data_IF_694694673440
#
_entry.id   IF_694694673440
#
_cell.length_a   1.000
_cell.length_b   1.000
_cell.length_c   1.000
_cell.angle_alpha   90.00
_cell.angle_beta   90.00
_cell.angle_gamma   90.00
#
_symmetry.space_group_name_H-M   'P 1'
#
loop_
_entity.id
_entity.type
_entity.pdbx_description
1 polymer ?
#
# COMPACT_ATOMS: atom_id res chain seq x y z
N UNK A 1 3.79 13.18 16.09
CA UNK A 1 2.36 13.19 16.04
C UNK A 1 2.03 14.32 16.77
N UNK A 2 1.73 15.63 16.27
CA UNK A 2 0.76 16.69 17.24
C UNK A 2 -0.73 16.00 17.11
N UNK A 3 -1.32 15.31 18.01
CA UNK A 3 -3.03 14.84 18.12
C UNK A 3 -3.44 16.30 18.34
N UNK A 4 -3.58 17.13 17.05
CA UNK A 4 -4.61 18.42 17.07
C UNK A 4 -6.02 17.50 17.73
N UNK A 5 -6.81 17.65 18.94
CA UNK A 5 -7.86 17.19 19.38
C UNK A 5 -9.19 17.75 18.92
N UNK A 6 -8.53 18.94 18.37
CA UNK A 6 -9.72 20.00 18.05
C UNK A 6 -9.33 20.99 16.65
N UNK A 7 -9.61 21.42 15.66
CA UNK A 7 -9.76 22.28 14.49
C UNK A 7 -8.37 23.11 15.14
N UNK A 8 -7.36 23.50 14.35
CA UNK A 8 -6.77 24.45 14.17
C UNK A 8 -7.42 26.02 13.57
N UNK A 9 -7.92 26.87 14.68
CA UNK A 9 -8.55 28.01 14.37
C UNK A 9 -7.46 28.70 13.72
N UNK A 10 -6.14 28.79 14.02
CA UNK A 10 -5.21 29.44 12.96
C UNK A 10 -4.87 28.61 12.26
N UNK A 11 -4.60 29.09 10.92
CA UNK A 11 -3.19 28.41 10.27
C UNK A 11 -2.17 29.77 10.16
N UNK A 12 -1.94 30.65 10.52
CA UNK A 12 -0.64 31.70 10.61
C UNK A 12 0.65 30.32 11.22
N UNK A 13 1.94 30.71 10.77
CA UNK A 13 2.68 30.18 11.63
C UNK A 13 2.94 28.86 11.83
N UNK A 14 1.83 28.09 10.87
CA UNK A 14 2.19 26.54 11.05
C UNK A 14 3.33 26.61 9.94
N UNK A 15 3.91 25.24 10.44
CA UNK A 15 5.24 24.71 9.72
C UNK A 15 4.18 23.77 8.31
N UNK A 16 5.14 23.41 7.19
CA UNK A 16 4.33 22.27 6.25
C UNK A 16 3.84 20.96 6.79
N UNK A 17 5.00 20.52 7.61
CA UNK A 17 4.78 19.52 8.11
C UNK A 17 3.16 19.46 9.12
N UNK A 18 3.43 20.33 9.91
CA UNK A 18 1.96 20.79 10.58
C UNK A 18 0.60 21.04 9.61
N UNK A 19 0.66 21.54 8.99
CA UNK A 19 -0.92 21.82 7.61
C UNK A 19 -0.85 20.28 7.09
N UNK A 20 0.55 19.65 7.10
CA UNK A 20 -0.09 18.20 5.96
C UNK A 20 -0.34 17.09 7.46
N UNK A 21 -0.52 17.29 9.01
CA UNK A 21 -1.14 16.63 9.52
C UNK A 21 -2.61 16.70 9.85
N UNK A 22 -2.72 18.25 10.06
CA UNK A 22 -3.96 19.14 9.78
C UNK A 22 -5.05 18.73 8.88
N UNK A 23 -4.36 18.44 7.39
CA UNK A 23 -4.80 17.33 6.66
C UNK A 23 -5.39 16.24 6.42
N UNK A 24 -4.19 15.60 7.37
CA UNK A 24 -3.98 14.05 7.75
C UNK A 24 -5.56 14.03 8.52
N UNK A 25 -5.89 14.57 9.53
CA UNK A 25 -6.58 14.58 10.62
C UNK A 25 -8.35 14.65 9.76
N UNK A 26 -8.75 15.49 9.00
CA UNK A 26 -9.67 15.81 8.19
C UNK A 26 -9.89 14.89 7.26
N UNK A 27 -8.87 14.56 7.17
CA UNK A 27 -9.38 13.05 5.94
C UNK A 27 -9.44 11.70 6.62
N UNK A 28 -8.46 11.17 7.80
CA UNK A 28 -9.24 10.08 8.38
C UNK A 28 -10.30 10.46 9.07
N UNK A 29 -11.14 11.55 8.90
CA UNK A 29 -12.72 11.73 9.52
C UNK A 29 -13.66 11.56 7.90
N UNK A 30 -13.15 11.00 6.95
CA UNK A 30 -13.63 11.56 5.52
C UNK A 30 -14.25 12.92 5.27
N UNK A 31 -13.53 13.99 6.24
CA UNK A 31 -13.68 15.57 5.67
C UNK A 31 -12.81 15.62 4.78
N UNK A 32 -13.12 14.99 3.83
CA UNK A 32 -12.03 15.29 2.51
C UNK A 32 -11.79 17.19 1.87
N UNK A 33 -12.97 17.75 1.58
CA UNK A 33 -13.13 19.19 1.23
C UNK A 33 -12.81 20.14 2.34
N UNK A 34 -12.48 19.71 3.82
CA UNK A 34 -11.43 20.24 4.73
C UNK A 34 -10.15 19.78 4.47
N UNK A 35 -9.77 18.57 4.13
CA UNK A 35 -8.33 18.44 3.79
C UNK A 35 -7.72 18.93 2.93
N UNK A 36 -8.17 19.16 1.71
CA UNK A 36 -7.82 19.46 0.47
C UNK A 36 -6.34 21.10 0.60
N UNK A 37 -7.19 21.58 1.24
CA UNK A 37 -6.21 23.33 1.70
C UNK A 37 -5.54 22.48 2.13
N UNK A 38 -5.17 22.10 3.18
CA UNK A 38 -3.91 21.83 4.23
C UNK A 38 -3.05 21.26 3.49
N UNK A 39 -3.61 20.19 2.38
CA UNK A 39 -2.59 19.34 1.81
C UNK A 39 -1.80 20.66 0.77
N UNK A 40 -2.77 21.12 0.23
CA UNK A 40 -2.45 21.97 -0.75
C UNK A 40 -1.48 23.31 0.06
N UNK A 41 -1.86 23.87 0.78
CA UNK A 41 -0.32 24.88 1.42
C UNK A 41 0.57 24.18 1.81
N UNK A 42 0.35 22.67 2.48
CA UNK A 42 1.43 22.18 2.81
C UNK A 42 2.46 21.71 1.82
N UNK A 43 1.45 21.47 0.38
CA UNK A 43 2.75 21.52 -0.64
C UNK A 43 3.31 22.15 -1.36
N UNK A 44 2.41 23.34 -1.19
CA UNK A 44 2.95 25.01 -1.70
C UNK A 44 4.55 25.05 -0.81
N UNK A 45 4.20 24.58 0.70
CA UNK A 45 5.26 25.46 1.86
C UNK A 45 6.16 24.17 1.51
N UNK A 46 6.60 23.15 0.78
CA UNK A 46 7.44 22.12 0.23
C UNK A 46 7.29 20.90 0.96
N UNK A 47 6.07 20.66 1.68
CA UNK A 47 6.29 19.12 2.22
C UNK A 47 5.92 17.82 1.17
N UNK A 48 6.83 17.51 1.05
CA UNK A 48 6.84 16.11 -0.12
C UNK A 48 5.39 15.46 0.41
N UNK A 49 5.13 14.76 1.56
CA UNK A 49 4.04 13.94 1.86
C UNK A 49 2.71 14.78 1.43
N UNK A 50 2.61 15.83 1.62
CA UNK A 50 1.33 16.38 0.98
C UNK A 50 0.95 16.32 -0.47
N UNK A 51 2.12 16.33 -1.26
CA UNK A 51 1.74 16.02 -2.42
C UNK A 51 1.48 15.07 -3.08
N UNK A 52 2.09 13.62 -2.41
CA UNK A 52 1.19 12.38 -2.27
C UNK A 52 -0.09 12.03 -1.66
N UNK A 53 -0.48 12.95 -0.96
CA UNK A 53 -1.99 12.75 -0.25
C UNK A 53 -2.97 13.65 -1.00
N UNK A 54 -2.65 14.92 -1.81
CA UNK A 54 -3.09 16.03 -2.67
C UNK A 54 -3.20 14.81 -3.88
N UNK A 55 -2.21 14.07 -4.42
CA UNK A 55 -2.39 13.06 -5.47
C UNK A 55 -3.81 12.50 -5.49
N UNK A 56 -3.64 11.88 -4.48
CA UNK A 56 -4.65 10.59 -4.13
C UNK A 56 -6.01 11.14 -3.55
N UNK A 57 -6.22 12.70 -3.37
CA UNK A 57 -7.45 13.11 -3.16
C UNK A 57 -7.92 13.17 -5.12
N UNK A 58 -6.98 13.99 -5.85
CA UNK A 58 -7.46 13.92 -6.83
C UNK A 58 -7.77 12.79 -7.84
N UNK A 59 -6.93 11.65 -7.62
CA UNK A 59 -6.98 10.05 -8.13
C UNK A 59 -8.77 9.97 -8.14
N UNK A 60 -9.42 10.06 -6.52
CA UNK A 60 -10.34 9.37 -5.96
C UNK A 60 -11.67 10.31 -5.77
N UNK A 61 -11.35 11.32 -6.31
CA UNK A 61 -11.98 12.49 -6.26
C UNK A 61 -12.67 12.92 -5.01
N UNK A 62 -11.69 12.90 -3.95
CA UNK A 62 -12.09 13.21 -2.39
C UNK A 62 -11.66 14.54 -2.26
N UNK A 63 -12.68 15.11 -1.93
CA UNK A 63 -12.63 16.25 -1.57
C UNK A 63 -12.11 17.88 -2.45
N UNK A 64 -11.71 17.26 -4.05
CA UNK A 64 -11.53 17.64 -5.08
C UNK A 64 -12.00 17.09 -6.39
N UNK A 65 -12.44 18.02 -7.16
CA UNK A 65 -12.64 17.49 -8.59
C UNK A 65 -11.81 16.31 -9.16
N UNK A 66 -11.88 14.89 -9.77
CA UNK A 66 -11.37 13.69 -10.14
C UNK A 66 -10.26 14.65 -11.33
N UNK A 67 -8.97 14.54 -11.06
CA UNK A 67 -8.17 14.76 -12.07
C UNK A 67 -6.90 14.06 -11.89
N UNK A 68 -6.65 12.75 -12.77
CA UNK A 68 -5.75 11.99 -12.81
C UNK A 68 -4.33 12.51 -13.33
N UNK A 69 -4.48 13.19 -14.17
CA UNK A 69 -3.10 14.02 -14.46
C UNK A 69 -2.88 14.93 -13.63
N UNK A 70 -3.19 15.61 -12.70
CA UNK A 70 -2.73 16.40 -11.77
C UNK A 70 -3.00 15.45 -10.41
N UNK A 71 -2.92 14.04 -10.22
CA UNK A 71 -2.40 13.09 -9.13
C UNK A 71 -1.36 12.59 -9.70
N UNK A 72 -1.07 12.16 -11.24
CA UNK A 72 0.60 11.80 -11.44
C UNK A 72 1.15 12.74 -11.53
N UNK A 73 1.05 13.96 -11.61
CA UNK A 73 1.91 15.15 -11.76
C UNK A 73 2.54 15.40 -9.96
N UNK A 74 1.54 15.59 -8.77
CA UNK A 74 1.83 15.23 -7.62
C UNK A 74 2.49 14.44 -7.03
N UNK A 75 1.85 13.13 -7.92
CA UNK A 75 3.13 11.79 -7.60
C UNK A 75 4.99 11.80 -7.97
N UNK A 76 4.71 12.76 -9.67
CA UNK A 76 6.07 13.17 -9.99
C UNK A 76 7.08 14.29 -9.32
N UNK A 77 6.08 15.04 -8.64
CA UNK A 77 7.06 15.97 -8.08
C UNK A 77 7.80 15.33 -6.44
N UNK A 78 6.27 14.39 -5.78
CA UNK A 78 7.26 13.83 -5.02
C UNK A 78 8.09 12.72 -4.92
N UNK A 79 8.31 12.06 -6.31
CA UNK A 79 8.91 10.84 -6.24
C UNK A 79 10.35 11.64 -7.04
N UNK A 80 10.20 12.67 -7.15
CA UNK A 80 11.51 13.53 -8.13
C UNK A 80 12.58 13.88 -6.49
N UNK A 81 11.92 13.95 -5.02
CA UNK A 81 12.67 13.71 -3.22
C UNK A 81 12.71 11.98 -3.36
N UNK A 82 12.55 11.55 -3.78
CA UNK A 82 12.84 10.32 -3.25
C UNK A 82 11.60 9.75 -2.53
N UNK A 83 10.37 9.98 -2.74
CA UNK A 83 9.23 9.90 -2.30
C UNK A 83 8.93 8.33 -2.39
N UNK A 84 9.33 7.05 -1.67
CA UNK A 84 8.76 5.65 -1.99
C UNK A 84 7.05 5.80 -2.12
N UNK A 85 6.31 5.88 -1.30
CA UNK A 85 4.79 6.00 -1.68
C UNK A 85 4.59 6.73 -2.72
N UNK A 86 5.22 7.87 -3.53
CA UNK A 86 4.86 7.93 -4.38
C UNK A 86 5.03 7.80 -5.87
N UNK A 87 6.59 6.82 -5.74
CA UNK A 87 6.95 5.95 -6.49
C UNK A 87 6.09 5.02 -6.65
N UNK A 88 5.63 4.37 -5.51
CA UNK A 88 4.44 3.36 -5.41
C UNK A 88 3.46 3.48 -6.10
N UNK A 89 2.78 4.98 -6.05
CA UNK A 89 1.63 5.31 -6.56
C UNK A 89 1.59 5.86 -8.10
N UNK A 90 2.81 6.31 -8.69
CA UNK A 90 3.17 6.19 -10.08
C UNK A 90 3.04 4.75 -10.29
N UNK A 91 3.86 3.55 -10.19
CA UNK A 91 3.66 2.18 -10.53
C UNK A 91 2.35 1.71 -10.50
N UNK A 92 1.31 2.00 -9.67
CA UNK A 92 -0.04 1.74 -9.49
C UNK A 92 -0.78 2.50 -11.09
N UNK A 93 -0.01 4.25 -10.97
CA UNK A 93 -0.92 5.01 -12.33
C UNK A 93 -0.52 4.68 -13.68
N UNK A 94 1.02 3.76 -13.74
CA UNK A 94 1.17 3.14 -14.87
C UNK A 94 0.64 1.42 -14.79
N UNK A 95 0.05 0.54 -14.01
CA UNK A 95 -0.11 -0.43 -14.65
C UNK A 95 -1.95 -0.72 -14.16
N UNK A 96 -2.61 0.55 -14.01
CA UNK A 96 -4.00 0.91 -14.30
C UNK A 96 -4.10 1.77 -15.43
N UNK A 97 -3.13 2.49 -15.91
CA UNK A 97 -3.31 3.63 -16.85
C UNK A 97 -3.98 4.72 -16.77
N UNK A 98 -3.87 5.40 -15.40
CA UNK A 98 -4.34 6.41 -14.85
C UNK A 98 -4.27 7.66 -15.97
N UNK A 99 -2.83 7.93 -16.18
CA UNK A 99 -2.08 8.87 -17.11
C UNK A 99 -3.18 9.32 -18.42
N UNK A 100 -3.11 8.13 -19.05
CA UNK A 100 -3.64 8.30 -20.76
C UNK A 100 -4.56 7.32 -21.33
N UNK A 101 -5.16 6.29 -20.00
CA UNK A 101 -5.31 5.07 -20.18
C UNK A 101 -4.62 4.10 -20.70
N UNK A 102 -3.18 4.48 -21.16
CA UNK A 102 -2.10 3.06 -21.36
C UNK A 102 -1.49 2.26 -20.50
N UNK A 103 -2.12 1.60 -19.74
CA UNK A 103 -1.53 -0.09 -19.17
C UNK A 103 -0.24 0.08 -19.76
N UNK A 104 1.32 0.11 -18.62
CA UNK A 104 2.52 0.02 -18.98
C UNK A 104 3.14 -0.82 -17.79
N UNK A 105 2.78 -1.91 -17.74
CA UNK A 105 3.56 -3.20 -16.31
C UNK A 105 4.85 -2.95 -16.33
N UNK A 106 5.78 -2.63 -17.70
CA UNK A 106 7.24 -2.05 -17.48
C UNK A 106 7.75 -1.41 -16.57
N UNK A 107 6.65 0.17 -17.20
CA UNK A 107 6.88 0.87 -16.39
C UNK A 107 6.85 1.23 -14.62
N UNK A 108 5.44 0.47 -14.44
CA UNK A 108 5.24 0.27 -13.27
C UNK A 108 5.91 -0.65 -12.63
N UNK A 109 6.94 -2.12 -12.84
CA UNK A 109 7.42 -2.30 -12.58
C UNK A 109 8.74 -1.67 -11.98
N UNK A 110 9.18 -0.85 -12.65
CA UNK A 110 10.54 0.34 -12.56
C UNK A 110 10.49 1.06 -11.44
N UNK A 111 9.21 1.80 -11.10
CA UNK A 111 8.40 2.32 -9.97
C UNK A 111 8.41 1.64 -8.97
N UNK A 112 7.87 0.52 -8.65
CA UNK A 112 7.91 -0.32 -7.76
C UNK A 112 9.49 -1.05 -7.24
N UNK A 113 10.37 -1.19 -8.37
CA UNK A 113 11.91 -1.63 -7.74
C UNK A 113 12.34 0.02 -7.29
N UNK A 114 12.37 0.60 -7.55
CA UNK A 114 12.86 2.01 -7.40
C UNK A 114 12.46 2.66 -5.44
N UNK A 115 10.84 2.17 -5.20
CA UNK A 115 10.30 2.26 -4.13
C UNK A 115 10.33 1.41 -3.12
N UNK A 116 10.65 -0.02 -3.91
CA UNK A 116 11.29 -1.54 -2.94
C UNK A 116 12.94 -0.92 -2.16
N UNK A 117 13.74 -0.33 -3.16
CA UNK A 117 14.87 -0.12 -2.66
C UNK A 117 14.93 0.96 -1.92
N UNK A 118 13.94 1.65 -1.57
CA UNK A 118 13.86 2.61 -0.19
C UNK A 118 13.01 2.12 0.91
N UNK A 119 12.44 0.69 0.66
CA UNK A 119 12.29 -0.19 2.05
C UNK A 119 10.48 0.09 1.71
N UNK A 120 10.07 -0.05 0.86
CA UNK A 120 8.74 0.50 1.05
C UNK A 120 7.72 -0.96 0.57
N UNK A 121 7.41 -0.85 1.80
CA UNK A 121 6.74 -2.81 2.20
C UNK A 121 5.93 -3.28 1.11
N UNK A 122 5.07 -2.21 0.67
CA UNK A 122 3.79 -2.43 -0.71
C UNK A 122 4.45 -2.28 -1.92
N UNK A 123 5.46 -1.82 -2.07
CA UNK A 123 6.17 -2.24 -3.53
C UNK A 123 7.14 -3.65 -3.62
N UNK A 124 7.51 -3.86 -2.17
CA UNK A 124 8.52 -5.06 -1.72
C UNK A 124 6.86 -6.37 -2.14
N UNK A 125 5.66 -6.30 -1.95
CA UNK A 125 4.54 -6.75 -2.09
C UNK A 125 4.31 -6.51 -3.31
N UNK A 126 4.20 -5.84 -4.18
CA UNK A 126 3.46 -5.72 -5.67
C UNK A 126 4.83 -6.67 -6.56
N UNK A 127 6.07 -6.79 -5.98
CA UNK A 127 7.27 -7.20 -6.75
C UNK A 127 7.05 -8.74 -6.22
N UNK A 128 6.71 -8.97 -5.38
CA UNK A 128 5.91 -10.32 -5.04
C UNK A 128 4.90 -10.73 -6.29
N UNK A 129 3.72 -10.08 -6.12
CA UNK A 129 2.72 -10.35 -7.07
C UNK A 129 3.62 -10.61 -8.52
N UNK A 130 3.80 -9.49 -9.23
CA UNK A 130 4.20 -9.86 -10.16
C UNK A 130 5.36 -11.24 -10.22
N UNK A 131 6.29 -11.35 -9.86
CA UNK A 131 6.65 -13.07 -9.30
C UNK A 131 5.44 -13.99 -9.98
N UNK A 132 4.33 -14.04 -8.86
CA UNK A 132 3.26 -14.74 -8.54
C UNK A 132 2.54 -15.15 -10.18
N UNK A 133 2.58 -13.56 -10.16
CA UNK A 133 1.41 -13.70 -11.87
C UNK A 133 2.56 -13.89 -12.87
N UNK A 134 3.40 -13.72 -13.15
CA UNK A 134 4.54 -13.63 -14.21
C UNK A 134 3.62 -12.47 -14.93
N UNK A 135 3.86 -11.36 -14.47
CA UNK A 135 3.51 -10.15 -15.30
C UNK A 135 4.19 -9.32 -16.12
N UNK A 136 4.65 -9.25 -17.64
CA UNK A 136 5.63 -8.65 -18.25
C UNK A 136 6.49 -7.32 -17.58
N UNK A 137 7.43 -7.42 -17.66
CA UNK A 137 8.26 -8.49 -18.20
C UNK A 137 9.46 -9.43 -17.31
N UNK A 138 8.21 -9.99 -16.01
CA UNK A 138 8.38 -10.71 -14.93
C UNK A 138 8.19 -11.87 -15.46
N UNK A 139 8.72 -13.35 -15.36
CA UNK A 139 8.34 -14.58 -15.99
C UNK A 139 7.73 -15.13 -14.24
N UNK A 140 6.70 -15.76 -14.64
CA UNK A 140 6.45 -16.70 -13.16
C UNK A 140 7.15 -17.21 -12.73
N UNK A 141 7.55 -16.61 -11.01
CA UNK A 141 8.31 -17.57 -10.21
C UNK A 141 7.24 -17.88 -8.54
N UNK A 142 6.77 -18.73 -8.40
CA UNK A 142 6.30 -18.62 -6.64
C UNK A 142 7.37 -18.60 -6.40
N UNK A 143 9.06 -19.17 -6.12
CA UNK A 143 9.45 -19.02 -5.11
C UNK A 143 10.18 -17.27 -5.07
N UNK A 144 10.39 -16.63 -5.70
CA UNK A 144 10.72 -15.26 -5.63
C UNK A 144 9.87 -14.77 -5.40
N UNK A 145 8.35 -15.13 -5.82
CA UNK A 145 7.45 -14.22 -4.84
C UNK A 145 7.23 -14.41 -3.72
N UNK A 146 7.36 -15.75 -2.99
CA UNK A 146 7.53 -15.85 -1.64
C UNK A 146 8.55 -15.40 -1.19
N UNK A 147 9.66 -15.14 -1.49
CA UNK A 147 10.96 -14.56 -1.02
C UNK A 147 10.64 -12.45 -0.67
N UNK A 148 9.76 -12.33 -1.55
CA UNK A 148 8.98 -11.47 -1.99
C UNK A 148 8.49 -10.70 -0.66
N UNK A 149 7.13 -11.86 -0.58
CA UNK A 149 6.40 -11.63 0.66
C UNK A 149 7.07 -11.35 1.90
N UNK A 150 7.57 -12.64 2.13
CA UNK A 150 8.41 -12.50 3.60
C UNK A 150 9.03 -10.89 3.58
N UNK A 151 10.20 -10.57 2.73
CA UNK A 151 10.38 -9.25 2.65
C UNK A 151 9.54 -8.21 2.97
N UNK A 152 8.37 -8.76 2.60
CA UNK A 152 7.38 -7.63 2.70
C UNK A 152 6.79 -7.27 4.03
N UNK A 153 6.52 -8.86 4.31
CA UNK A 153 5.88 -9.18 5.92
C UNK A 153 6.82 -8.40 6.90
N UNK A 154 8.51 -8.90 6.44
CA UNK A 154 9.53 -8.12 8.17
C UNK A 154 9.55 -6.64 7.70
N UNK A 155 9.23 -6.10 6.69
CA UNK A 155 8.73 -4.88 6.20
C UNK A 155 7.58 -3.97 7.00
N UNK A 156 6.83 -4.47 7.33
CA UNK A 156 5.51 -4.86 8.08
C UNK A 156 3.99 -4.62 7.70
N UNK A 157 4.02 -5.29 5.89
CA UNK A 157 3.45 -4.74 4.93
C UNK A 157 1.98 -6.30 5.16
N UNK A 158 0.99 -6.14 5.64
CA UNK A 158 -0.19 -6.96 5.84
C UNK A 158 -0.53 -7.27 5.07
N UNK A 159 -0.58 -7.09 3.72
CA UNK A 159 -0.77 -7.55 2.15
C UNK A 159 0.39 -8.68 2.29
N UNK A 160 1.33 -8.41 2.50
CA UNK A 160 2.42 -9.56 2.39
C UNK A 160 2.57 -10.51 3.37
N UNK A 161 1.91 -9.82 4.78
CA UNK A 161 1.92 -11.26 5.54
C UNK A 161 0.85 -12.17 4.98
N UNK A 162 -0.56 -11.90 4.40
CA UNK A 162 -1.63 -12.28 4.00
C UNK A 162 -1.18 -13.24 2.85
N UNK A 163 -0.29 -12.97 1.63
CA UNK A 163 0.18 -13.47 0.52
C UNK A 163 1.50 -14.82 1.32
N UNK A 164 1.95 -14.76 2.22
CA UNK A 164 3.00 -15.62 2.75
C UNK A 164 1.92 -16.73 3.06
N UNK A 165 0.82 -16.34 3.60
CA UNK A 165 -0.35 -17.47 4.42
C UNK A 165 -0.70 -17.89 3.56
N UNK A 166 -1.04 -17.63 2.09
CA UNK A 166 -1.47 -18.09 0.82
C UNK A 166 -0.33 -19.05 0.62
N UNK A 167 1.03 -19.03 0.72
CA UNK A 167 1.97 -19.45 0.14
C UNK A 167 2.07 -20.53 0.76
N UNK A 168 2.12 -20.79 2.31
CA UNK A 168 2.30 -21.77 3.43
C UNK A 168 0.73 -22.56 2.78
N UNK A 169 -0.34 -22.00 2.74
CA UNK A 169 -1.82 -22.80 2.63
C UNK A 169 -1.46 -23.53 1.51
N UNK A 170 -0.55 -23.34 0.18
CA UNK A 170 -0.88 -24.03 -0.97
C UNK A 170 0.61 -24.78 -1.16
N UNK A 171 1.19 -24.35 -0.16
CA UNK A 171 2.87 -25.18 -0.87
C UNK A 171 3.41 -24.07 -1.85
N UNK A 172 2.81 -23.19 -2.30
CA UNK A 172 3.41 -22.46 -3.68
C UNK A 172 4.65 -21.74 -2.85
N UNK A 173 5.89 -21.83 -3.97
CA UNK A 173 7.36 -21.23 -3.23
C UNK A 173 7.61 -22.01 -2.16
N UNK A 174 7.07 -22.22 -1.16
CA UNK A 174 7.71 -22.79 -0.24
C UNK A 174 6.92 -24.25 0.37
N UNK A 175 7.09 -24.89 1.32
CA UNK A 175 6.61 -26.17 1.58
C UNK A 175 5.31 -26.14 2.40
N UNK A 176 4.43 -26.73 2.15
CA UNK A 176 2.74 -26.73 2.71
C UNK A 176 2.83 -26.47 4.32
N UNK A 177 2.71 -25.69 5.23
CA UNK A 177 2.43 -25.77 5.96
C UNK A 177 1.49 -24.87 6.68
N UNK A 178 0.26 -25.50 7.40
CA UNK A 178 -0.84 -24.91 8.11
C UNK A 178 -1.24 -23.84 9.22
N UNK A 179 0.18 -24.43 9.71
CA UNK A 179 0.13 -23.65 11.08
C UNK A 179 0.83 -22.23 10.84
N UNK A 180 2.47 -22.55 10.20
CA UNK A 180 2.76 -21.09 9.64
C UNK A 180 1.69 -20.16 8.63
N UNK A 181 0.88 -20.46 8.60
CA UNK A 181 -0.32 -20.36 7.05
C UNK A 181 -1.09 -19.24 7.82
N UNK A 182 -1.75 -20.09 9.46
CA UNK A 182 -2.77 -19.31 10.32
C UNK A 182 -1.66 -18.34 10.53
N UNK A 183 -0.67 -18.60 11.51
CA UNK A 183 0.29 -17.35 12.13
C UNK A 183 0.48 -16.05 10.85
N UNK A 184 0.75 -16.45 9.74
CA UNK A 184 0.69 -15.50 8.90
C UNK A 184 -0.60 -14.77 8.95
N UNK A 185 -1.95 -15.53 8.22
CA UNK A 185 -3.00 -14.72 8.77
C UNK A 185 -3.38 -13.90 9.85
N UNK A 186 -3.17 -14.53 10.96
CA UNK A 186 -3.14 -13.69 11.83
C UNK A 186 -2.58 -12.51 12.54
N UNK A 187 -0.80 -12.26 12.08
CA UNK A 187 -0.25 -11.10 11.72
C UNK A 187 -0.91 -10.41 10.67
N UNK A 188 -1.14 -10.73 9.50
CA UNK A 188 -2.34 -10.03 8.59
C UNK A 188 -3.51 -8.77 9.04
N UNK A 189 -3.98 -9.84 10.19
CA UNK A 189 -5.51 -8.94 10.82
C UNK A 189 -4.85 -8.35 11.30
N UNK A 190 -4.17 -8.74 12.39
CA UNK A 190 -3.45 -7.78 13.49
C UNK A 190 -3.01 -6.42 13.42
N UNK A 191 -2.61 -6.68 12.06
CA UNK A 191 -2.14 -5.01 11.36
C UNK A 191 -3.20 -4.71 10.49
N UNK A 192 -4.50 -4.65 10.64
CA UNK A 192 -5.42 -4.50 9.76
C UNK A 192 -6.34 -4.70 8.62
N UNK A 193 -5.91 -6.00 7.97
CA UNK A 193 -6.05 -7.04 6.77
C UNK A 193 -7.19 -7.66 7.28
N UNK A 194 -8.59 -6.77 7.47
CA UNK A 194 -9.38 -7.30 7.28
C UNK A 194 -9.97 -9.10 6.54
N UNK A 195 -9.33 -8.81 5.03
CA UNK A 195 -10.03 -9.83 4.55
C UNK A 195 -9.24 -11.45 4.79
N UNK A 196 -7.88 -11.03 6.18
CA UNK A 196 -7.30 -12.16 6.53
C UNK A 196 -8.30 -12.92 7.32
N UNK A 197 -9.74 -12.69 8.24
CA UNK A 197 -10.10 -13.19 9.25
C UNK A 197 -11.51 -14.53 8.63
N UNK A 198 -11.58 -14.28 6.69
CA UNK A 198 -12.40 -15.15 6.50
C UNK A 198 -11.04 -16.79 6.54
N UNK A 199 -9.59 -16.01 6.52
CA UNK A 199 -8.86 -16.91 6.04
C UNK A 199 -8.42 -17.97 7.43
N UNK A 200 -8.45 -17.23 8.38
CA UNK A 200 -7.84 -17.66 9.46
C UNK A 200 -9.50 -18.86 9.84
N UNK A 201 -10.59 -18.25 9.73
CA UNK A 201 -11.50 -19.06 9.89
C UNK A 201 -11.39 -20.50 9.02
N UNK A 202 -10.84 -20.21 7.70
CA UNK A 202 -10.98 -21.44 7.17
C UNK A 202 -9.60 -22.28 7.14
N UNK A 203 -8.56 -22.08 7.90
CA UNK A 203 -7.07 -23.02 8.39
C UNK A 203 -7.81 -23.79 9.55
N UNK A 204 -8.43 -22.98 10.54
CA UNK A 204 -9.01 -23.60 11.71
C UNK A 204 -10.11 -24.31 11.10
N UNK A 205 -10.79 -24.21 10.36
CA UNK A 205 -12.11 -25.20 9.70
C UNK A 205 -11.14 -26.69 9.69
N UNK A 206 -10.29 -26.47 8.50
CA UNK A 206 -9.45 -27.48 8.06
C UNK A 206 -8.96 -28.75 9.38
N UNK A 207 -7.73 -27.79 9.76
CA UNK A 207 -7.45 -27.97 11.26
C UNK A 207 -8.07 -29.40 11.92
N UNK A 208 -9.52 -28.48 12.41
CA UNK A 208 -10.41 -29.88 13.19
C UNK A 208 -10.45 -30.65 12.17
N UNK A 209 -11.21 -30.87 11.19
CA UNK A 209 -11.48 -32.51 10.44
C UNK A 209 -9.94 -33.10 10.60
N UNK A 210 -9.10 -32.76 10.27
CA UNK A 210 -7.93 -33.53 10.19
C UNK A 210 -7.53 -34.36 11.70
N UNK A 211 -8.24 -33.71 12.49
CA UNK A 211 -8.28 -34.58 13.65
C UNK A 211 -9.10 -35.45 14.28
N UNK A 212 -10.21 -34.96 13.44
CA UNK A 212 -11.39 -35.53 13.87
C UNK A 212 -11.42 -37.25 12.91
N UNK A 213 -10.30 -37.34 11.97
CA UNK A 213 -9.96 -38.12 10.83
C UNK A 213 -9.10 -39.23 11.24
N UNK A 214 -8.10 -39.06 12.61
CA UNK A 214 -7.06 -39.91 12.72
C UNK A 214 -7.58 -40.58 13.73
N UNK A 215 -9.03 -40.45 14.51
CA UNK A 215 -9.55 -41.09 16.04
C UNK A 215 -10.29 -42.52 15.19
#
# INVERSE_FOLDING_TARGET
MLFFSEQPENIEGLTAEELNDCGWYFYQRASYEKAVPYFQLAALAGQEQALVNLGVCYHWAQGIEKDDEAAVLCFELAADKNNPQALYNLGMAYEEGWYDGAINTAKALSYYIQAARLKDSESVCQLGWYAENGIYPVIQNFSEAYKQYLKADELGSARAAYNLGRCYESGKGTKQDLDQALECYQRAYERGYVKAEAAIARIENKQSRVSCTLL
#
